data_IF_899054186552
#
_entry.id   IF_899054186552
#
_cell.length_a   1.000
_cell.length_b   1.000
_cell.length_c   1.000
_cell.angle_alpha   90.00
_cell.angle_beta   90.00
_cell.angle_gamma   90.00
#
_symmetry.space_group_name_H-M   'P 1'
#
loop_
_entity.id
_entity.type
_entity.pdbx_description
1 polymer ?
#
# COMPACT_ATOMS: atom_id res chain seq x y z
N UNK A 1 -46.13 -18.88 22.04
CA UNK A 1 -45.77 -17.82 21.58
C UNK A 1 -45.68 -17.04 19.93
N UNK A 2 -46.06 -15.96 19.75
CA UNK A 2 -45.95 -15.29 18.89
C UNK A 2 -44.80 -15.79 17.98
N UNK A 3 -44.44 -16.03 16.60
CA UNK A 3 -43.45 -16.39 16.09
C UNK A 3 -42.73 -14.77 15.38
N UNK A 4 -41.19 -15.31 15.39
CA UNK A 4 -40.90 -14.18 14.89
C UNK A 4 -40.79 -13.69 13.48
N UNK A 5 -41.67 -12.91 13.03
CA UNK A 5 -41.83 -12.16 11.21
C UNK A 5 -41.07 -11.67 11.14
N UNK A 6 -39.97 -11.46 10.26
CA UNK A 6 -38.89 -10.93 9.85
C UNK A 6 -39.39 -9.59 9.04
N UNK A 7 -40.23 -10.04 8.29
CA UNK A 7 -40.94 -9.08 7.08
C UNK A 7 -41.61 -7.73 7.42
N UNK A 8 -42.29 -8.33 9.01
CA UNK A 8 -43.37 -6.68 9.36
C UNK A 8 -42.52 -6.38 10.10
N UNK A 9 -41.53 -7.10 11.20
CA UNK A 9 -40.66 -6.47 12.15
C UNK A 9 -39.49 -5.53 11.86
N UNK A 10 -38.88 -6.65 10.70
CA UNK A 10 -37.70 -5.54 10.53
C UNK A 10 -37.28 -4.45 9.71
N UNK A 11 -38.44 -4.41 8.91
CA UNK A 11 -38.79 -3.19 8.01
C UNK A 11 -38.91 -1.81 8.92
N UNK A 12 -40.30 -2.14 9.93
CA UNK A 12 -40.24 -1.29 11.08
C UNK A 12 -39.30 -0.59 11.86
N UNK A 13 -38.94 -1.41 12.24
CA UNK A 13 -37.72 -0.71 13.26
C UNK A 13 -36.25 -0.32 12.17
N UNK A 14 -36.19 -0.37 11.22
CA UNK A 14 -35.48 -0.18 9.93
C UNK A 14 -35.66 1.88 9.46
N UNK A 15 -36.58 1.51 9.21
CA UNK A 15 -37.59 2.78 9.52
C UNK A 15 -37.49 3.84 10.49
N UNK A 16 -37.90 3.43 11.17
CA UNK A 16 -37.72 4.29 13.02
C UNK A 16 -36.42 4.65 13.02
N UNK A 17 -35.01 3.69 13.18
CA UNK A 17 -33.96 4.19 13.23
C UNK A 17 -33.42 5.47 11.82
N UNK A 18 -34.12 5.26 10.66
CA UNK A 18 -33.79 6.28 10.09
C UNK A 18 -34.36 7.47 10.14
N UNK A 19 -35.74 7.79 10.40
CA UNK A 19 -36.94 8.85 10.40
C UNK A 19 -36.03 9.51 11.79
N UNK A 20 -35.22 9.06 13.18
CA UNK A 20 -35.21 9.02 14.31
C UNK A 20 -33.74 10.04 14.66
N UNK A 21 -32.67 9.22 13.13
CA UNK A 21 -31.53 9.20 13.23
C UNK A 21 -30.65 8.75 14.79
N UNK A 22 -31.74 7.52 14.66
CA UNK A 22 -31.22 6.49 16.31
C UNK A 22 -30.07 6.26 16.58
N UNK A 23 -28.80 6.32 15.31
CA UNK A 23 -27.17 6.27 15.71
C UNK A 23 -26.08 7.33 15.29
N UNK A 24 -26.86 8.62 15.41
CA UNK A 24 -26.35 9.67 15.08
C UNK A 24 -25.76 9.75 16.04
N UNK A 25 -24.23 10.34 15.89
CA UNK A 25 -23.60 10.95 17.18
C UNK A 25 -23.60 12.25 17.12
N UNK A 26 -23.82 13.17 18.32
CA UNK A 26 -23.69 14.21 18.60
C UNK A 26 -22.08 14.86 18.37
N UNK A 27 -21.77 15.65 17.87
CA UNK A 27 -20.34 16.55 18.18
C UNK A 27 -20.06 17.20 19.47
N UNK A 28 -20.81 17.30 20.45
CA UNK A 28 -20.04 17.26 21.84
C UNK A 28 -21.42 16.62 22.95
N UNK A 29 -20.69 15.94 23.98
CA UNK A 29 -21.44 15.21 24.61
C UNK A 29 -20.80 14.68 25.93
N UNK A 30 -21.08 14.79 26.84
CA UNK A 30 -20.44 14.64 28.30
C UNK A 30 -20.36 13.01 28.46
N UNK A 31 -20.79 12.13 27.66
CA UNK A 31 -20.29 10.92 27.44
C UNK A 31 -18.80 10.59 27.39
N UNK A 32 -18.14 9.28 27.93
CA UNK A 32 -17.29 8.94 27.29
C UNK A 32 -17.11 8.42 25.66
N UNK A 33 -16.18 8.85 25.18
CA UNK A 33 -16.52 8.57 23.45
C UNK A 33 -15.95 7.43 23.28
N UNK A 34 -17.03 6.59 22.55
CA UNK A 34 -15.78 5.63 21.80
C UNK A 34 -16.31 5.40 19.90
N UNK A 35 -15.03 5.04 19.57
CA UNK A 35 -14.98 5.45 18.18
C UNK A 35 -14.43 3.75 17.79
N UNK A 36 -15.22 3.34 16.69
CA UNK A 36 -15.60 1.98 15.94
C UNK A 36 -15.57 2.19 14.88
N UNK A 37 -14.51 1.53 13.65
CA UNK A 37 -14.18 1.59 12.50
C UNK A 37 -14.45 0.49 11.99
N UNK A 38 -14.94 0.25 10.51
CA UNK A 38 -14.92 -0.96 9.82
C UNK A 38 -14.23 -0.54 8.69
N UNK A 39 -13.57 -1.48 7.69
CA UNK A 39 -12.88 -1.54 6.76
C UNK A 39 -13.95 -0.68 5.73
N UNK A 40 -14.02 0.50 4.91
CA UNK A 40 -15.11 0.78 3.90
C UNK A 40 -15.06 -0.49 2.51
N UNK A 41 -16.05 -0.90 2.11
CA UNK A 41 -16.12 -1.58 1.40
C UNK A 41 -15.71 -0.78 -0.35
N UNK A 42 -15.23 -1.76 -1.25
CA UNK A 42 -15.19 -1.39 -2.23
C UNK A 42 -16.43 -1.69 -3.14
N UNK A 43 -17.04 -0.15 -3.93
CA UNK A 43 -18.26 -0.30 -4.62
C UNK A 43 -17.81 -0.90 -5.83
N UNK A 44 -17.17 -2.07 -6.45
CA UNK A 44 -16.81 -2.38 -7.11
C UNK A 44 -17.51 -3.68 -8.06
N UNK A 45 -18.94 -3.51 -7.38
CA UNK A 45 -19.91 -4.92 -8.17
C UNK A 45 -21.36 -4.52 -7.57
N UNK A 46 -22.04 -5.83 -8.07
CA UNK A 46 -23.84 -5.24 -8.18
C UNK A 46 -23.73 -5.42 -6.74
N UNK A 47 -23.07 -5.53 -5.55
CA UNK A 47 -23.69 -5.74 -4.38
C UNK A 47 -23.02 -5.95 -3.05
N UNK A 48 -22.81 -6.21 -2.12
CA UNK A 48 -22.23 -6.98 -0.91
C UNK A 48 -22.17 -8.43 -1.09
N UNK A 49 -20.70 -9.28 -0.65
CA UNK A 49 -20.68 -10.92 -0.76
C UNK A 49 -20.58 -10.95 0.80
N UNK A 50 -20.68 -11.98 1.19
CA UNK A 50 -21.04 -12.64 2.31
C UNK A 50 -19.72 -11.63 3.58
N UNK A 51 -18.68 -11.77 2.99
CA UNK A 51 -17.43 -11.74 3.81
C UNK A 51 -17.91 -9.77 4.13
N UNK A 52 -18.26 -9.18 3.60
CA UNK A 52 -19.19 -7.66 4.49
C UNK A 52 -19.51 -7.84 5.54
N UNK A 53 -20.78 -8.59 5.67
CA UNK A 53 -21.67 -8.63 6.84
C UNK A 53 -20.81 -9.32 8.14
N UNK A 54 -19.76 -10.24 7.74
CA UNK A 54 -19.06 -10.79 8.77
C UNK A 54 -18.51 -9.60 9.81
N UNK A 55 -17.18 -9.16 9.29
CA UNK A 55 -16.76 -8.17 10.14
C UNK A 55 -17.85 -6.59 11.01
N UNK A 56 -18.84 -6.26 9.54
CA UNK A 56 -20.12 -5.39 9.87
C UNK A 56 -20.68 -5.39 11.02
N UNK A 57 -20.88 -7.48 11.37
CA UNK A 57 -21.73 -7.86 12.24
C UNK A 57 -20.89 -7.79 13.72
N UNK A 58 -19.55 -7.69 13.67
CA UNK A 58 -18.81 -8.11 15.04
C UNK A 58 -18.31 -6.69 15.64
N UNK A 59 -18.82 -5.29 14.75
CA UNK A 59 -18.47 -4.05 15.03
C UNK A 59 -19.80 -3.38 15.62
N UNK A 60 -21.04 -3.63 14.98
CA UNK A 60 -21.70 -3.37 15.53
C UNK A 60 -22.70 -4.00 16.63
N UNK A 61 -22.34 -5.15 16.68
CA UNK A 61 -22.52 -5.75 18.30
C UNK A 61 -21.93 -4.78 18.82
N UNK A 62 -20.44 -4.58 19.12
CA UNK A 62 -19.62 -3.36 19.95
C UNK A 62 -20.11 -2.48 20.05
N UNK A 63 -20.68 -2.06 18.88
CA UNK A 63 -21.15 -0.42 18.84
C UNK A 63 -22.41 0.13 19.68
N UNK A 64 -23.70 -0.95 19.60
CA UNK A 64 -24.36 -1.27 19.83
C UNK A 64 -24.21 -1.75 21.72
N UNK A 65 -23.62 -2.48 22.02
CA UNK A 65 -23.54 -3.09 23.77
C UNK A 65 -22.47 -1.36 24.17
N UNK A 66 -21.44 -0.88 23.33
CA UNK A 66 -21.24 0.47 24.01
C UNK A 66 -22.04 1.63 24.07
N UNK A 67 -23.17 1.73 23.14
CA UNK A 67 -24.38 2.82 23.60
C UNK A 67 -25.26 2.52 24.77
N UNK A 68 -25.10 1.45 25.06
CA UNK A 68 -25.76 0.85 26.07
C UNK A 68 -25.28 0.83 27.40
N UNK A 69 -23.57 1.22 27.29
CA UNK A 69 -23.08 1.03 28.48
C UNK A 69 -22.53 2.91 28.94
N UNK A 70 -23.83 3.47 28.14
CA UNK A 70 -23.55 5.19 27.83
C UNK A 70 -22.75 5.46 27.20
N UNK A 71 -21.75 5.06 26.16
CA UNK A 71 -20.42 5.51 25.63
C UNK A 71 -21.63 6.78 24.71
N UNK A 72 -20.83 7.35 23.98
CA UNK A 72 -20.98 8.60 22.92
C UNK A 72 -20.47 7.80 22.18
N UNK A 73 -21.06 6.98 20.84
CA UNK A 73 -20.56 5.94 19.59
C UNK A 73 -19.99 6.77 18.81
N UNK A 74 -19.58 6.67 18.42
CA UNK A 74 -18.80 6.59 16.44
C UNK A 74 -18.63 5.57 15.86
N UNK A 75 -19.68 5.38 15.08
CA UNK A 75 -19.91 4.51 14.14
C UNK A 75 -20.20 4.41 12.63
N UNK A 76 -18.93 5.14 11.72
CA UNK A 76 -19.51 5.85 10.56
C UNK A 76 -19.19 4.26 9.97
N UNK A 77 -19.48 5.08 8.49
CA UNK A 77 -19.64 4.26 7.10
C UNK A 77 -18.89 5.05 6.28
N UNK A 78 -18.45 4.42 5.00
CA UNK A 78 -17.78 4.68 4.29
C UNK A 78 -18.05 4.32 2.92
N UNK A 79 -17.31 4.57 1.80
CA UNK A 79 -16.77 4.29 0.01
C UNK A 79 -15.46 4.34 -0.20
N UNK A 80 -14.84 3.02 -0.43
CA UNK A 80 -13.26 3.00 -1.11
C UNK A 80 -13.70 2.92 -2.48
N UNK A 81 -13.86 4.48 -3.06
CA UNK A 81 -14.95 4.55 -4.48
C UNK A 81 -13.60 4.82 -5.46
N UNK A 82 -12.55 5.12 -5.10
CA UNK A 82 -11.65 4.89 -6.24
C UNK A 82 -11.67 3.38 -6.52
N UNK A 83 -11.13 3.68 -8.19
CA UNK A 83 -9.91 2.34 -8.33
C UNK A 83 -10.32 1.39 -9.39
N UNK A 84 -9.65 0.76 -10.18
CA UNK A 84 -9.69 0.43 -11.25
C UNK A 84 -11.06 -0.60 -11.72
N UNK A 85 -11.45 -1.22 -10.92
CA UNK A 85 -12.66 -2.10 -11.45
C UNK A 85 -14.18 -1.31 -11.97
N UNK A 86 -14.09 0.19 -11.74
CA UNK A 86 -15.16 0.99 -12.22
C UNK A 86 -14.37 1.26 -13.67
N UNK A 87 -13.35 1.44 -13.58
CA UNK A 87 -12.36 1.95 -14.70
C UNK A 87 -12.36 1.28 -15.64
N UNK A 88 -12.35 -0.12 -15.47
CA UNK A 88 -12.40 -1.24 -16.72
C UNK A 88 -13.70 -1.57 -17.25
N UNK A 89 -14.81 -1.41 -16.11
CA UNK A 89 -16.42 -1.08 -16.43
C UNK A 89 -16.75 -0.03 -17.39
N UNK A 90 -16.15 0.76 -17.29
CA UNK A 90 -16.66 1.68 -18.46
C UNK A 90 -15.79 1.78 -19.30
N UNK A 91 -14.44 1.18 -19.85
CA UNK A 91 -13.94 0.56 -20.70
C UNK A 91 -14.62 -0.52 -21.73
N UNK A 92 -14.79 -1.57 -20.94
CA UNK A 92 -15.95 -2.49 -21.37
C UNK A 92 -16.99 -2.24 -22.55
N UNK A 93 -17.94 -0.90 -21.64
CA UNK A 93 -18.98 -0.55 -21.64
C UNK A 93 -19.44 1.06 -22.38
N UNK A 94 -18.75 1.23 -23.33
CA UNK A 94 -18.90 3.07 -23.91
C UNK A 94 -19.82 3.76 -24.14
N UNK A 95 -19.68 4.68 -23.56
CA UNK A 95 -20.66 5.49 -22.81
C UNK A 95 -21.22 5.92 -21.64
N UNK A 96 -20.36 4.81 -20.71
CA UNK A 96 -20.46 5.02 -19.41
C UNK A 96 -19.46 5.31 -18.49
N UNK A 97 -19.56 6.55 -17.42
CA UNK A 97 -18.07 7.16 -17.18
C UNK A 97 -18.46 6.08 -15.63
N UNK A 98 -16.91 6.11 -15.00
CA UNK A 98 -16.61 5.24 -13.74
C UNK A 98 -17.12 6.06 -12.18
N UNK A 99 -17.47 7.41 -12.58
CA UNK A 99 -18.42 8.13 -11.24
C UNK A 99 -19.91 7.74 -10.96
N UNK A 100 -20.55 7.55 -12.63
CA UNK A 100 -21.74 7.27 -12.73
C UNK A 100 -22.25 5.77 -11.66
N UNK A 101 -21.15 4.55 -12.28
CA UNK A 101 -21.30 3.25 -12.45
C UNK A 101 -20.82 3.01 -10.63
N UNK A 102 -19.88 3.66 -10.16
CA UNK A 102 -19.87 3.78 -8.89
C UNK A 102 -20.97 4.70 -7.85
N UNK A 103 -21.68 5.77 -8.46
CA UNK A 103 -22.98 6.14 -7.38
C UNK A 103 -23.55 5.09 -7.59
N UNK A 104 -23.97 4.37 -8.77
CA UNK A 104 -25.11 3.58 -8.51
C UNK A 104 -24.65 2.24 -7.57
N UNK A 105 -23.48 1.77 -7.77
CA UNK A 105 -23.01 0.52 -6.46
C UNK A 105 -22.99 1.07 -5.31
N UNK A 106 -22.62 2.23 -4.52
CA UNK A 106 -22.51 3.29 -3.72
C UNK A 106 -24.30 3.03 -3.28
N UNK A 107 -25.40 3.31 -3.62
CA UNK A 107 -26.72 3.42 -4.02
C UNK A 107 -27.36 2.15 -3.42
N UNK A 108 -26.67 0.81 -4.30
CA UNK A 108 -27.31 -0.33 -3.66
C UNK A 108 -26.33 -0.79 -2.56
N UNK A 109 -25.01 -0.83 -2.40
CA UNK A 109 -24.31 -0.66 -1.02
C UNK A 109 -25.18 -0.41 -0.04
N UNK A 110 -25.48 0.62 0.12
CA UNK A 110 -25.89 1.32 1.34
C UNK A 110 -27.15 0.63 1.13
N UNK A 111 -27.97 0.33 0.42
CA UNK A 111 -29.45 0.08 0.61
C UNK A 111 -29.10 -1.60 1.18
N UNK A 112 -28.47 -2.50 0.94
CA UNK A 112 -28.26 -3.76 1.36
C UNK A 112 -27.66 -3.35 3.04
N UNK A 113 -26.36 -2.81 3.22
CA UNK A 113 -26.29 -2.43 4.77
C UNK A 113 -27.28 -1.74 5.65
N UNK A 114 -28.38 -1.31 5.29
CA UNK A 114 -29.21 -0.45 5.61
C UNK A 114 -30.65 -1.99 6.15
N UNK A 115 -30.28 -2.54 4.89
CA UNK A 115 -31.62 -3.63 5.34
C UNK A 115 -31.09 -4.71 6.53
N UNK A 116 -29.85 -5.00 6.33
CA UNK A 116 -29.19 -5.67 7.59
C UNK A 116 -29.17 -4.85 9.22
N UNK A 117 -29.07 -3.66 8.87
CA UNK A 117 -29.82 -2.88 10.12
C UNK A 117 -28.65 -3.01 11.22
N UNK A 118 -27.52 -2.33 10.27
CA UNK A 118 -26.73 -2.04 11.13
C UNK A 118 -26.26 -0.81 11.58
N UNK A 119 -26.24 -0.59 12.94
CA UNK A 119 -26.26 0.97 13.39
C UNK A 119 -25.41 1.85 13.48
N UNK A 120 -24.75 2.15 12.12
CA UNK A 120 -23.62 3.23 11.62
C UNK A 120 -24.64 4.61 11.63
N UNK A 121 -23.76 5.93 11.95
CA UNK A 121 -24.28 6.77 11.83
C UNK A 121 -23.61 7.66 9.94
N UNK A 122 -25.12 7.18 9.37
CA UNK A 122 -25.36 7.72 8.13
C UNK A 122 -24.80 9.32 7.85
N UNK A 123 -25.27 10.30 9.50
CA UNK A 123 -24.63 11.44 9.19
C UNK A 123 -23.30 11.78 8.83
N UNK A 124 -22.33 10.85 9.43
CA UNK A 124 -20.72 10.43 8.86
C UNK A 124 -20.96 9.29 7.84
N UNK A 125 -21.22 9.55 7.11
CA UNK A 125 -21.15 8.96 5.88
C UNK A 125 -19.89 9.61 4.93
N UNK A 126 -18.78 9.20 4.32
CA UNK A 126 -17.80 9.63 3.41
C UNK A 126 -17.61 8.62 2.29
N UNK A 127 -17.27 9.82 1.41
CA UNK A 127 -17.31 8.96 -0.12
C UNK A 127 -15.63 9.59 -0.57
N UNK A 128 -14.70 8.84 -0.68
CA UNK A 128 -13.25 9.53 -0.99
C UNK A 128 -13.40 9.69 -2.05
N UNK A 129 -14.08 9.99 -3.16
CA UNK A 129 -14.23 10.53 -4.56
C UNK A 129 -15.00 11.80 -4.38
N UNK A 130 -15.44 12.11 -3.22
CA UNK A 130 -15.82 13.59 -3.25
C UNK A 130 -14.63 14.73 -2.66
N UNK A 131 -14.57 15.73 -3.74
CA UNK A 131 -13.60 16.46 -3.09
C UNK A 131 -13.55 17.17 -2.39
N UNK A 132 -14.77 17.18 -1.38
CA UNK A 132 -14.64 17.82 0.20
C UNK A 132 -13.88 16.78 0.96
N UNK A 133 -13.56 15.19 0.59
CA UNK A 133 -13.35 14.40 0.97
C UNK A 133 -11.81 14.54 0.89
N UNK A 134 -11.37 14.36 -0.55
CA UNK A 134 -10.19 14.13 -1.34
C UNK A 134 -8.85 15.32 -1.26
N UNK A 135 -9.38 16.51 -1.01
CA UNK A 135 -8.85 17.46 -1.16
C UNK A 135 -7.78 17.35 0.45
N UNK A 136 -8.10 16.64 1.63
CA UNK A 136 -7.15 16.17 2.43
C UNK A 136 -6.47 15.20 2.28
N UNK A 137 -6.46 14.49 1.35
CA UNK A 137 -5.24 13.52 0.91
C UNK A 137 -4.46 14.14 0.23
N UNK A 138 -4.77 15.06 -0.82
CA UNK A 138 -3.86 16.32 -1.60
C UNK A 138 -3.30 16.92 -0.29
N UNK A 139 -3.67 17.69 0.43
CA UNK A 139 -3.30 18.59 1.63
C UNK A 139 -2.09 17.83 2.36
N UNK A 140 -2.39 16.49 2.69
CA UNK A 140 -1.68 15.39 3.29
C UNK A 140 -0.15 15.23 2.38
N UNK A 141 -0.70 15.14 0.94
CA UNK A 141 0.52 15.07 0.00
C UNK A 141 1.60 15.74 -0.19
N UNK A 142 1.08 16.84 0.35
CA UNK A 142 2.16 18.47 -0.12
C UNK A 142 2.47 18.76 1.24
N UNK A 143 1.87 18.56 2.47
CA UNK A 143 3.20 17.76 4.00
C UNK A 143 3.55 16.87 3.60
N UNK A 144 3.94 16.25 3.28
CA UNK A 144 4.78 14.87 2.53
C UNK A 144 5.73 15.40 1.97
N UNK A 145 5.39 16.48 0.87
CA UNK A 145 6.37 17.11 -0.34
C UNK A 145 7.44 17.61 0.47
N UNK A 146 6.29 18.92 1.60
CA UNK A 146 7.54 20.30 2.10
C UNK A 146 7.78 19.62 3.44
N UNK A 147 8.31 17.62 3.60
CA UNK A 147 8.68 17.40 4.72
C UNK A 147 10.03 16.30 4.72
N UNK A 148 11.35 16.94 5.55
CA UNK A 148 11.66 15.58 5.09
C UNK A 148 11.82 14.78 6.65
N UNK A 149 12.82 13.82 6.95
CA UNK A 149 12.81 12.58 8.12
C UNK A 149 14.16 13.29 8.77
N UNK A 150 14.07 14.10 9.90
CA UNK A 150 14.92 13.61 10.73
C UNK A 150 15.26 12.85 11.40
N UNK A 151 15.86 12.14 11.27
CA UNK A 151 16.57 10.24 11.89
C UNK A 151 17.05 10.97 13.36
N UNK A 152 17.50 12.05 13.98
CA UNK A 152 18.12 12.21 15.26
C UNK A 152 17.18 12.74 15.85
N UNK A 153 16.28 13.15 15.39
CA UNK A 153 14.89 13.56 16.23
C UNK A 153 13.58 12.63 15.88
N UNK A 154 13.81 11.64 14.99
CA UNK A 154 12.89 10.14 15.23
C UNK A 154 11.76 10.95 14.65
N UNK A 155 11.74 12.24 13.60
CA UNK A 155 10.36 12.63 13.35
C UNK A 155 10.46 13.94 11.81
N UNK A 156 9.02 13.68 10.92
CA UNK A 156 9.71 14.71 10.13
C UNK A 156 9.22 16.39 10.75
N UNK A 157 10.24 17.18 9.39
CA UNK A 157 10.47 18.61 9.47
C UNK A 157 10.37 19.40 8.27
N UNK A 158 9.76 20.94 8.41
CA UNK A 158 9.96 21.65 7.19
C UNK A 158 11.12 21.01 6.47
N UNK A 159 11.18 20.75 5.19
CA UNK A 159 11.88 21.16 3.75
C UNK A 159 12.90 22.26 4.46
N UNK A 160 12.45 23.08 4.43
CA UNK A 160 13.19 25.10 4.58
C UNK A 160 13.83 24.18 5.84
N UNK A 161 14.29 23.57 6.56
CA UNK A 161 14.80 23.88 7.92
C UNK A 161 15.90 22.46 7.78
N UNK A 162 16.39 21.97 6.64
CA UNK A 162 16.76 20.84 6.16
C UNK A 162 18.39 21.32 6.26
N UNK A 163 19.51 20.95 6.92
CA UNK A 163 20.79 21.68 7.02
C UNK A 163 21.55 20.79 5.62
N UNK A 164 21.79 21.95 4.67
CA UNK A 164 22.83 21.63 3.35
C UNK A 164 24.02 21.83 3.26
N UNK A 165 24.74 20.67 3.63
CA UNK A 165 26.28 20.61 3.46
C UNK A 165 26.48 21.92 2.26
N UNK A 166 28.06 22.66 3.62
CA UNK A 166 28.61 23.48 2.54
C UNK A 166 29.31 23.18 1.11
N UNK A 167 29.29 22.23 1.46
CA UNK A 167 30.04 21.34 -0.33
C UNK A 167 28.93 21.60 -1.66
N UNK A 168 27.56 21.28 -1.05
CA UNK A 168 26.38 21.31 -2.19
C UNK A 168 25.89 23.28 -1.98
N UNK A 169 26.43 23.49 -1.11
CA UNK A 169 25.76 25.19 -1.15
C UNK A 169 26.70 25.91 -2.39
N UNK A 170 27.99 25.44 -2.12
CA UNK A 170 29.17 26.03 -3.01
C UNK A 170 28.85 25.57 -4.68
N UNK A 171 28.06 24.52 -4.75
CA UNK A 171 27.61 24.58 -6.58
C UNK A 171 26.11 25.03 -6.72
N UNK A 172 25.91 25.68 -5.77
CA UNK A 172 24.97 26.76 -5.93
C UNK A 172 23.62 26.80 -5.88
N UNK A 173 22.47 27.39 -6.66
CA UNK A 173 21.24 27.28 -6.28
C UNK A 173 20.43 25.16 -7.04
N UNK A 174 20.73 25.45 -7.78
CA UNK A 174 20.22 24.21 -8.49
C UNK A 174 20.61 22.82 -7.66
N UNK A 175 21.81 23.28 -7.24
CA UNK A 175 22.64 21.90 -6.62
C UNK A 175 22.24 21.37 -5.12
N UNK A 176 21.99 22.92 -4.13
CA UNK A 176 20.41 23.09 -3.05
C UNK A 176 19.48 22.47 -3.24
N UNK A 177 18.40 22.84 -4.63
CA UNK A 177 17.28 22.13 -4.66
C UNK A 177 17.27 20.93 -5.17
N UNK A 178 18.40 20.39 -5.66
CA UNK A 178 18.36 18.76 -5.94
C UNK A 178 18.81 18.16 -5.08
N UNK A 179 19.24 19.06 -3.74
CA UNK A 179 19.61 17.84 -2.33
C UNK A 179 18.61 17.67 -1.93
N UNK A 180 17.76 19.02 -1.64
CA UNK A 180 16.04 18.93 -1.15
C UNK A 180 16.03 17.98 -1.41
N UNK A 181 15.59 17.90 -2.46
CA UNK A 181 14.55 16.51 -3.50
C UNK A 181 14.39 15.63 -3.10
N UNK A 182 16.01 15.43 -2.83
CA UNK A 182 16.66 13.71 -2.38
C UNK A 182 16.15 13.24 -1.10
N UNK A 183 15.39 14.24 0.22
CA UNK A 183 15.84 14.07 0.99
C UNK A 183 14.10 13.88 1.49
N UNK A 184 12.92 14.60 0.38
CA UNK A 184 11.84 15.06 0.85
C UNK A 184 10.97 13.55 0.82
N UNK A 185 9.57 13.99 1.86
CA UNK A 185 9.25 12.24 1.94
C UNK A 185 8.73 11.93 0.71
N UNK A 186 8.08 13.29 0.06
CA UNK A 186 6.60 12.57 -1.17
C UNK A 186 8.30 13.38 -2.51
N UNK A 187 8.70 12.39 -3.47
CA UNK A 187 9.38 12.34 -4.60
C UNK A 187 9.07 11.74 -5.63
N UNK A 188 9.51 12.13 -6.81
CA UNK A 188 9.35 11.37 -8.04
C UNK A 188 10.47 10.54 -8.61
N UNK A 189 10.32 9.72 -9.45
CA UNK A 189 11.78 8.49 -9.85
C UNK A 189 10.97 8.00 -10.39
N UNK A 190 12.27 7.26 -11.79
CA UNK A 190 11.63 6.14 -12.83
C UNK A 190 12.06 5.31 -12.11
N UNK A 191 10.67 4.30 -11.19
CA UNK A 191 10.96 3.15 -10.98
C UNK A 191 10.43 1.70 -11.73
N UNK A 192 10.65 0.41 -12.17
CA UNK A 192 9.84 -0.38 -13.19
C UNK A 192 8.96 -0.65 -12.32
N UNK A 193 7.50 -0.60 -13.12
CA UNK A 193 6.24 -0.68 -12.71
C UNK A 193 5.77 -1.69 -14.11
N UNK A 194 4.86 -2.73 -13.27
CA UNK A 194 3.95 -3.47 -14.09
C UNK A 194 2.53 -3.00 -15.11
N UNK A 195 2.91 -3.05 -16.51
CA UNK A 195 2.43 -1.95 -17.46
C UNK A 195 1.83 -2.88 -18.03
N UNK A 196 0.12 -2.70 -17.84
CA UNK A 196 -0.82 -3.54 -18.98
C UNK A 196 -1.24 -2.79 -20.12
N UNK A 197 -0.66 -3.21 -21.52
CA UNK A 197 -0.79 -2.09 -22.69
C UNK A 197 -2.38 -1.94 -22.45
N UNK A 198 -2.99 -3.88 -22.52
CA UNK A 198 -4.79 -3.70 -23.00
C UNK A 198 -5.39 -2.77 -21.63
N UNK A 199 -5.22 -2.61 -20.69
CA UNK A 199 -5.91 -2.54 -19.33
C UNK A 199 -5.45 -0.80 -19.61
N UNK A 200 -4.62 -0.21 -20.12
CA UNK A 200 -3.70 0.77 -20.21
C UNK A 200 -3.26 1.73 -19.07
N UNK A 201 -2.81 0.98 -18.40
CA UNK A 201 -2.57 1.00 -16.83
C UNK A 201 -1.25 0.14 -16.01
N UNK A 202 -1.18 0.43 -14.67
CA UNK A 202 0.17 -0.01 -13.94
C UNK A 202 -0.88 -0.60 -12.79
N UNK A 203 -0.38 -1.76 -12.86
CA UNK A 203 -0.98 -3.36 -11.78
C UNK A 203 -0.08 -3.20 -10.74
N UNK A 204 -0.33 -3.43 -9.66
CA UNK A 204 0.12 -3.90 -8.15
C UNK A 204 0.50 -5.21 -8.06
N UNK A 205 1.68 -5.68 -7.46
CA UNK A 205 2.27 -7.06 -8.13
C UNK A 205 1.23 -8.01 -7.66
N UNK A 206 -0.15 -8.16 -6.98
CA UNK A 206 -0.91 -8.73 -6.35
C UNK A 206 -1.57 -9.21 -7.40
N UNK A 207 -1.80 -8.57 -8.31
CA UNK A 207 -2.72 -8.08 -9.85
C UNK A 207 -1.86 -8.86 -10.84
N UNK A 208 -0.84 -9.33 -10.56
CA UNK A 208 -0.21 -9.98 -11.65
C UNK A 208 0.23 -11.75 -11.38
N UNK A 209 -0.64 -12.13 -12.38
CA UNK A 209 -0.55 -13.36 -11.97
C UNK A 209 0.46 -14.50 -13.15
N UNK A 210 1.19 -15.24 -12.93
CA UNK A 210 2.04 -15.50 -14.53
C UNK A 210 2.14 -14.38 -15.72
N UNK A 211 2.63 -13.72 -15.35
CA UNK A 211 2.49 -12.75 -16.04
C UNK A 211 1.66 -12.22 -16.68
N UNK A 212 0.67 -12.22 -16.21
CA UNK A 212 -0.27 -11.88 -16.69
C UNK A 212 -1.53 -10.59 -15.87
N UNK A 213 -2.69 -10.22 -16.35
CA UNK A 213 -3.19 -9.62 -15.30
C UNK A 213 -4.64 -10.52 -14.79
N UNK A 214 -4.80 -10.35 -13.75
CA UNK A 214 -5.55 -11.36 -12.43
C UNK A 214 -7.35 -10.96 -13.82
N UNK A 215 -7.46 -9.29 -13.69
CA UNK A 215 -8.52 -9.16 -14.64
C UNK A 215 -8.03 -9.27 -16.40
N UNK A 216 -9.15 -10.30 -16.86
CA UNK A 216 -8.88 -10.12 -18.46
C UNK A 216 -7.71 -10.97 -18.65
N UNK A 217 -6.65 -11.32 -17.98
CA UNK A 217 -5.70 -12.54 -18.59
C UNK A 217 -4.65 -11.89 -19.55
N UNK A 218 -4.40 -10.60 -19.64
CA UNK A 218 -3.92 -9.70 -20.47
C UNK A 218 -2.28 -9.77 -20.10
N UNK A 219 -1.15 -9.94 -20.88
CA UNK A 219 0.41 -9.64 -20.53
C UNK A 219 0.77 -8.75 -20.00
N UNK A 220 1.68 -8.41 -19.48
CA UNK A 220 2.08 -7.66 -18.38
C UNK A 220 3.63 -7.50 -18.65
N UNK A 221 4.37 -6.20 -18.94
CA UNK A 221 5.21 -6.10 -18.81
C UNK A 221 5.97 -4.97 -18.04
N UNK A 222 7.23 -5.45 -17.75
CA UNK A 222 7.82 -4.43 -16.83
C UNK A 222 8.77 -3.24 -17.83
N UNK A 223 8.01 -1.88 -17.42
CA UNK A 223 8.48 -0.94 -18.26
C UNK A 223 9.57 0.03 -16.53
N UNK A 224 10.02 0.79 -16.91
CA UNK A 224 10.45 2.33 -16.11
C UNK A 224 9.20 3.23 -16.21
N UNK A 225 8.97 4.03 -15.59
CA UNK A 225 7.57 4.93 -15.52
C UNK A 225 8.19 5.98 -14.36
N UNK A 226 7.71 7.31 -14.65
CA UNK A 226 7.93 7.80 -13.74
C UNK A 226 7.00 8.12 -12.83
N UNK A 227 7.40 8.16 -11.45
CA UNK A 227 6.38 8.04 -10.69
C UNK A 227 6.30 8.72 -9.66
N UNK A 228 5.37 8.98 -8.34
CA UNK A 228 5.24 9.69 -7.39
C UNK A 228 5.48 8.54 -6.20
N UNK A 229 6.54 9.01 -5.34
CA UNK A 229 6.89 8.02 -4.73
C UNK A 229 7.13 8.09 -2.97
N UNK A 230 6.76 7.63 -1.65
CA UNK A 230 6.63 8.08 -0.71
C UNK A 230 7.70 7.23 0.14
N UNK A 231 8.71 8.06 0.95
CA UNK A 231 9.77 7.28 1.43
C UNK A 231 9.15 6.89 2.81
N UNK A 232 8.20 5.60 2.66
CA UNK A 232 7.85 5.50 3.85
C UNK A 232 8.74 4.24 4.80
N UNK A 233 10.06 4.00 4.30
CA UNK A 233 11.11 3.07 4.78
C UNK A 233 11.92 3.91 6.04
N UNK A 234 11.77 5.72 5.39
CA UNK A 234 12.41 6.02 6.48
C UNK A 234 12.05 6.17 8.17
N UNK A 235 10.78 5.94 7.71
CA UNK A 235 9.19 5.35 9.54
C UNK A 235 9.84 4.78 10.15
N UNK A 236 10.45 3.28 9.36
CA UNK A 236 10.58 2.27 9.62
C UNK A 236 10.59 1.25 11.36
N UNK A 237 11.83 1.87 11.34
CA UNK A 237 12.30 1.99 13.18
C UNK A 237 11.15 2.43 13.79
N UNK A 238 10.50 3.57 13.69
CA UNK A 238 10.07 4.64 14.49
C UNK A 238 8.62 3.48 14.63
N UNK A 239 7.92 2.78 13.45
CA UNK A 239 6.96 1.77 13.51
C UNK A 239 7.01 0.65 14.27
N UNK A 240 7.95 0.40 14.54
CA UNK A 240 8.77 -0.89 15.08
C UNK A 240 8.67 -0.34 16.99
N UNK A 241 9.03 0.65 17.08
CA UNK A 241 9.03 1.28 18.51
C UNK A 241 7.54 1.94 18.89
N UNK A 242 6.84 2.06 17.88
CA UNK A 242 5.45 2.82 18.02
C UNK A 242 4.41 1.91 18.21
N UNK A 243 4.66 0.27 17.87
CA UNK A 243 4.12 -0.90 18.27
C UNK A 243 3.66 -1.40 19.61
N UNK A 244 4.30 -0.32 20.92
CA UNK A 244 4.58 -0.47 21.88
C UNK A 244 3.49 0.40 22.54
N UNK A 245 3.17 1.21 21.95
CA UNK A 245 2.12 2.31 21.98
C UNK A 245 0.63 1.76 21.94
N UNK A 246 0.43 0.82 21.37
CA UNK A 246 -1.25 0.42 20.72
C UNK A 246 -1.30 -0.96 21.43
N UNK A 247 -2.47 -0.75 22.34
CA UNK A 247 -3.12 -2.39 22.74
C UNK A 247 -3.63 -2.82 21.85
N UNK A 248 -2.77 -3.56 20.87
CA UNK A 248 -3.24 -4.72 19.93
C UNK A 248 -2.64 -6.33 20.03
N UNK A 249 -3.41 -7.25 19.92
CA UNK A 249 -2.93 -8.32 20.32
C UNK A 249 -1.03 -8.63 19.84
N UNK A 250 -1.13 -9.71 20.61
CA UNK A 250 0.34 -9.86 20.38
C UNK A 250 0.96 -10.43 18.76
N UNK A 251 -0.23 -11.41 18.67
CA UNK A 251 -0.03 -11.91 17.14
C UNK A 251 -0.17 -10.68 16.29
N UNK A 252 -0.92 -9.86 16.36
CA UNK A 252 -0.94 -8.75 15.42
C UNK A 252 0.48 -8.00 15.53
N UNK A 253 0.93 -7.73 16.71
CA UNK A 253 1.95 -6.63 16.89
C UNK A 253 3.03 -7.70 15.76
N UNK A 254 3.10 -8.56 16.35
CA UNK A 254 4.16 -9.70 16.02
C UNK A 254 4.10 -9.69 13.94
N UNK A 255 3.12 -10.07 13.27
CA UNK A 255 2.60 -9.61 11.90
C UNK A 255 3.30 -8.43 11.14
N UNK A 256 3.23 -7.39 12.37
CA UNK A 256 3.53 -6.37 11.78
C UNK A 256 5.00 -5.64 11.96
N UNK A 257 6.06 -6.56 13.25
CA UNK A 257 6.96 -6.71 13.34
C UNK A 257 7.79 -7.36 12.30
N UNK A 258 7.44 -9.06 11.72
CA UNK A 258 7.79 -9.29 10.54
C UNK A 258 7.62 -8.97 9.20
N UNK A 259 6.88 -7.76 9.15
CA UNK A 259 6.91 -7.19 8.06
C UNK A 259 7.49 -6.23 7.70
N UNK A 260 7.80 -5.47 8.68
CA UNK A 260 8.73 -4.86 8.99
C UNK A 260 10.37 -5.40 8.27
N UNK A 261 9.94 -6.22 8.76
CA UNK A 261 11.32 -7.63 8.68
C UNK A 261 13.07 -6.75 9.26
N UNK A 262 12.92 -5.72 10.26
CA UNK A 262 14.29 -5.15 11.05
C UNK A 262 14.99 -6.82 10.47
N UNK A 263 16.46 -6.74 10.23
CA UNK A 263 17.46 -7.47 10.06
C UNK A 263 18.47 -7.04 10.57
N UNK A 264 19.70 -7.40 11.23
CA UNK A 264 21.13 -6.88 11.22
C UNK A 264 22.27 -8.10 11.25
N UNK A 265 23.35 -7.57 10.58
CA UNK A 265 24.45 -8.46 9.76
C UNK A 265 25.48 -7.38 9.36
N UNK A 266 26.49 -8.13 8.79
CA UNK A 266 27.57 -7.89 8.41
C UNK A 266 27.53 -7.51 6.55
N UNK A 267 28.36 -6.25 6.19
CA UNK A 267 28.47 -6.31 5.00
C UNK A 267 29.79 -6.60 4.59
N UNK A 268 30.02 -7.48 3.66
CA UNK A 268 31.33 -8.16 2.76
C UNK A 268 31.45 -8.22 1.99
N UNK A 269 33.07 -7.65 1.41
CA UNK A 269 33.16 -7.11 0.08
C UNK A 269 33.96 -8.60 -0.17
N UNK A 270 33.77 -9.24 -1.47
CA UNK A 270 34.42 -10.05 -1.87
C UNK A 270 35.63 -9.44 -3.55
N UNK A 271 36.17 -9.70 -3.55
CA UNK A 271 37.43 -9.01 -4.21
C UNK A 271 36.82 -10.31 -5.83
N UNK A 272 36.77 -9.52 -7.14
CA UNK A 272 37.00 -9.91 -8.11
C UNK A 272 38.83 -10.60 -8.49
N UNK A 273 38.60 -12.31 -9.12
CA UNK A 273 39.43 -12.16 -9.33
C UNK A 273 40.73 -11.89 -10.77
N UNK A 274 42.03 -11.07 -10.68
CA UNK A 274 42.44 -10.46 -12.05
C UNK A 274 42.29 -11.66 -13.01
N UNK A 275 41.62 -11.29 -13.94
CA UNK A 275 41.55 -11.77 -15.35
C UNK A 275 40.18 -12.35 -15.65
N UNK A 276 39.16 -12.12 -14.75
CA UNK A 276 37.67 -12.34 -15.13
C UNK A 276 37.04 -10.78 -16.09
N UNK A 277 37.30 -10.68 -17.27
CA UNK A 277 37.18 -9.62 -17.69
C UNK A 277 37.36 -8.39 -17.44
N UNK A 278 37.77 -7.11 -18.21
CA UNK A 278 38.34 -5.67 -17.92
C UNK A 278 37.18 -5.02 -16.71
N UNK A 279 37.55 -5.13 -15.46
CA UNK A 279 36.26 -4.05 -14.65
C UNK A 279 36.56 -3.07 -15.09
N UNK A 280 35.47 -2.24 -15.84
CA UNK A 280 35.63 -0.09 -15.92
C UNK A 280 36.34 -0.14 -14.11
N UNK A 281 36.76 1.17 -14.50
CA UNK A 281 37.09 1.84 -13.39
C UNK A 281 36.16 1.96 -12.02
N UNK A 282 37.00 0.97 -11.03
CA UNK A 282 35.92 1.12 -9.64
C UNK A 282 35.30 -0.13 -9.10
N UNK A 283 34.88 -0.87 -10.07
CA UNK A 283 34.42 -2.30 -9.89
C UNK A 283 35.14 -3.69 -9.45
N UNK A 284 36.30 -3.26 -8.33
CA UNK A 284 37.01 -4.44 -8.22
C UNK A 284 36.17 -5.81 -6.88
N UNK A 285 35.27 -5.27 -6.61
CA UNK A 285 35.24 -5.99 -5.33
C UNK A 285 33.14 -6.06 -5.51
N UNK A 286 32.62 -7.89 -4.71
CA UNK A 286 31.26 -7.55 -4.86
C UNK A 286 31.22 -7.55 -3.08
N UNK A 287 30.08 -6.38 -3.23
CA UNK A 287 29.31 -6.49 -1.80
C UNK A 287 28.39 -6.69 -1.32
N UNK A 288 28.55 -7.38 -0.27
CA UNK A 288 26.98 -8.27 -0.12
C UNK A 288 26.85 -7.66 1.38
N UNK A 289 25.35 -7.99 1.74
CA UNK A 289 24.82 -8.21 3.24
C UNK A 289 24.56 -9.11 3.73
N UNK A 290 24.82 -9.88 4.68
CA UNK A 290 24.34 -11.38 4.84
C UNK A 290 24.30 -11.03 6.47
N UNK A 291 23.25 -11.69 7.16
CA UNK A 291 23.00 -12.30 8.74
C UNK A 291 23.25 -12.95 9.11
N UNK A 292 24.73 -14.03 8.70
CA UNK A 292 25.20 -15.29 9.07
C UNK A 292 26.68 -14.98 8.16
N UNK A 293 27.10 -14.23 8.99
CA UNK A 293 28.61 -13.97 8.51
C UNK A 293 29.64 -15.57 9.27
N UNK A 294 28.98 -16.07 10.23
CA UNK A 294 29.74 -17.19 10.78
C UNK A 294 29.42 -17.80 9.43
N UNK A 295 28.75 -18.13 8.56
CA UNK A 295 28.87 -19.76 7.60
C UNK A 295 29.83 -18.88 6.32
N UNK A 296 30.30 -17.71 6.53
CA UNK A 296 31.11 -17.55 5.32
C UNK A 296 32.29 -18.17 5.00
N UNK A 297 32.82 -18.91 5.65
CA UNK A 297 33.80 -20.39 5.64
C UNK A 297 33.72 -21.66 4.58
N UNK A 298 32.11 -21.38 4.74
CA UNK A 298 31.48 -22.76 3.66
C UNK A 298 31.04 -22.58 2.45
N UNK A 299 31.13 -20.40 1.72
CA UNK A 299 30.44 -20.35 0.55
C UNK A 299 31.41 -20.49 -0.21
N UNK A 300 30.93 -21.20 -1.00
CA UNK A 300 32.07 -22.16 -2.79
C UNK A 300 31.46 -21.93 -3.86
N UNK A 301 30.45 -20.86 -4.06
CA UNK A 301 29.76 -19.86 -4.94
C UNK A 301 29.18 -18.52 -4.92
N UNK A 302 29.33 -17.30 -6.04
CA UNK A 302 28.85 -16.45 -5.69
C UNK A 302 27.49 -16.16 -7.07
N UNK A 303 26.22 -15.88 -6.21
CA UNK A 303 25.06 -15.41 -7.26
C UNK A 303 24.75 -13.97 -7.47
N UNK A 304 24.82 -13.68 -8.63
CA UNK A 304 24.34 -12.52 -9.16
C UNK A 304 23.24 -12.47 -9.54
N UNK A 305 22.19 -11.33 -9.72
CA UNK A 305 20.98 -11.17 -10.17
C UNK A 305 21.18 -10.89 -11.70
N UNK A 306 20.28 -11.22 -12.63
CA UNK A 306 21.16 -11.19 -14.21
C UNK A 306 20.65 -9.97 -14.76
N UNK A 307 20.24 -8.79 -13.77
CA UNK A 307 20.55 -7.37 -14.15
C UNK A 307 21.33 -6.82 -13.48
N UNK A 308 22.14 -7.26 -12.39
CA UNK A 308 23.50 -6.59 -11.77
C UNK A 308 24.14 -5.99 -12.79
N UNK A 309 25.58 -4.55 -12.31
CA UNK A 309 25.86 -4.03 -13.59
C UNK A 309 27.30 -4.50 -13.56
N UNK A 310 28.01 -5.49 -12.27
CA UNK A 310 28.94 -6.41 -13.01
C UNK A 310 28.29 -7.49 -14.08
N UNK A 311 27.48 -7.90 -14.15
CA UNK A 311 27.05 -9.28 -15.21
C UNK A 311 27.80 -8.73 -16.14
N UNK A 312 27.74 -7.81 -17.24
CA UNK A 312 28.12 -7.43 -18.63
C UNK A 312 29.50 -7.34 -18.28
N UNK A 313 30.36 -7.19 -17.38
CA UNK A 313 31.72 -7.20 -17.24
C UNK A 313 32.36 -8.21 -16.62
N UNK A 314 31.55 -9.05 -15.99
CA UNK A 314 32.54 -10.08 -16.03
C UNK A 314 32.16 -11.44 -16.56
N UNK A 315 31.46 -11.39 -17.51
CA UNK A 315 30.66 -12.49 -18.32
C UNK A 315 31.83 -12.87 -19.18
N UNK A 316 32.30 -13.86 -19.77
CA UNK A 316 33.35 -13.85 -20.32
C UNK A 316 32.35 -14.35 -22.00
N UNK A 317 33.54 -14.15 -23.01
CA UNK A 317 33.35 -13.80 -24.59
C UNK A 317 31.90 -15.29 -24.60
N UNK A 318 32.59 -16.32 -24.73
CA UNK A 318 31.61 -17.99 -24.17
C UNK A 318 30.85 -18.35 -24.03
N UNK A 319 30.58 -17.05 -22.84
CA UNK A 319 28.74 -16.96 -22.05
C UNK A 319 27.99 -15.93 -22.18
N UNK A 320 28.47 -15.26 -22.93
CA UNK A 320 27.61 -13.88 -23.10
C UNK A 320 26.27 -14.36 -23.84
N UNK A 321 26.17 -15.52 -24.57
CA UNK A 321 24.98 -15.65 -25.33
C UNK A 321 24.09 -16.21 -24.47
N UNK A 322 24.35 -16.86 -23.52
CA UNK A 322 23.94 -17.78 -22.59
C UNK A 322 23.10 -16.76 -21.53
N UNK A 323 23.88 -15.94 -21.58
CA UNK A 323 22.99 -14.64 -20.21
C UNK A 323 22.90 -13.79 -20.71
N UNK A 324 22.91 -13.39 -21.92
CA UNK A 324 21.94 -12.34 -22.72
C UNK A 324 20.31 -13.22 -22.55
N UNK A 325 20.33 -13.96 -23.26
CA UNK A 325 19.37 -15.30 -23.29
C UNK A 325 18.57 -15.19 -21.71
N UNK A 326 19.41 -15.45 -21.08
CA UNK A 326 18.53 -15.73 -19.42
C UNK A 326 17.98 -14.35 -19.13
N UNK A 327 18.92 -13.34 -19.14
CA UNK A 327 18.45 -12.16 -18.80
C UNK A 327 17.09 -11.29 -19.61
N UNK A 328 17.20 -12.27 -21.03
CA UNK A 328 15.56 -11.86 -21.35
C UNK A 328 14.74 -12.78 -20.85
N UNK A 329 14.84 -13.83 -20.31
CA UNK A 329 13.95 -14.71 -19.78
C UNK A 329 13.52 -14.44 -18.46
N UNK A 330 14.52 -13.78 -17.70
CA UNK A 330 14.14 -13.51 -16.22
C UNK A 330 13.43 -12.10 -16.27
N UNK A 331 13.78 -11.46 -17.10
CA UNK A 331 13.37 -9.74 -17.41
C UNK A 331 11.75 -10.13 -17.47
N UNK A 332 10.81 -11.25 -18.01
CA UNK A 332 9.62 -11.60 -18.28
C UNK A 332 8.90 -11.78 -17.26
N UNK A 333 10.04 -12.72 -15.92
CA UNK A 333 9.04 -12.95 -14.47
C UNK A 333 8.97 -11.77 -13.82
N UNK A 334 7.91 -11.96 -12.69
CA UNK A 334 7.67 -11.36 -11.36
C UNK A 334 8.57 -11.45 -10.98
N UNK A 335 8.45 -10.78 -9.59
CA UNK A 335 9.24 -10.71 -8.12
C UNK A 335 8.68 -11.91 -7.89
N UNK A 336 7.62 -12.04 -7.60
CA UNK A 336 6.58 -13.68 -6.93
C UNK A 336 7.46 -14.61 -7.70
N UNK A 337 7.21 -15.06 -9.15
CA UNK A 337 7.62 -16.10 -9.68
C UNK A 337 9.24 -16.16 -9.35
N UNK A 338 10.09 -15.32 -9.47
CA UNK A 338 11.54 -15.21 -9.52
C UNK A 338 11.83 -15.77 -8.03
N UNK A 339 10.99 -15.49 -7.04
CA UNK A 339 10.75 -15.95 -5.11
C UNK A 339 10.33 -17.48 -4.82
N UNK A 340 9.38 -17.48 -5.86
CA UNK A 340 8.94 -18.94 -5.27
C UNK A 340 9.54 -20.23 -6.27
N UNK A 341 10.28 -19.87 -7.79
CA UNK A 341 10.92 -20.68 -8.19
C UNK A 341 12.10 -21.23 -7.50
N UNK A 342 12.89 -20.27 -6.50
CA UNK A 342 13.73 -21.16 -5.48
C UNK A 342 12.95 -21.53 -4.48
N UNK A 343 12.36 -21.71 -4.42
CA UNK A 343 11.72 -22.80 -3.37
C UNK A 343 11.07 -24.39 -4.22
N UNK A 344 11.10 -24.56 -5.22
CA UNK A 344 11.25 -26.15 -5.71
C UNK A 344 12.64 -26.08 -6.38
#
# INVERSE_FOLDING_TARGET
>A
MPSYEPSKIEPKWQRFWEENKTFRTPDTSDKPKFYILDMFPYPSGAGLHVGHPEGYTATDILARYRRMRGYNVLHPMGWDAFGLPAEQYAIEHPGTHPRDTTKQNIAEFRRQIKMLGFSYDWEREVDTTDPGYFKWTQWIFLQLFDTWYDAAQKRGRPIAELPIPQAVKQQGEKAMRLYQDSKRLAYQAEVPVNWCPALGTVLANEEVVDGKSERGGHPVVRMPLRQWMLRITAYAERLLDDLEQVQWPDAIKEMQRNWIGRSEGAEVDFALAQGAGQPSAGADKIRVFTTRPDTLFGATYMVLAPEHPLVPHITTQERRAAVESYQAEAARKSDLERTELAKK
#
